data_IF_889593234788
#
_entry.id   IF_889593234788
#
_cell.length_a   1.000
_cell.length_b   1.000
_cell.length_c   1.000
_cell.angle_alpha   90.00
_cell.angle_beta   90.00
_cell.angle_gamma   90.00
#
_symmetry.space_group_name_H-M   'P 1'
#
loop_
_entity.id
_entity.type
_entity.pdbx_description
1 polymer ?
#
# COMPACT_ATOMS: atom_id res chain seq x y z
N UNK A 1 -38.66 -16.50 6.17
CA UNK A 1 -36.96 -16.97 6.54
C UNK A 1 -36.25 -15.21 7.15
N UNK A 2 -36.81 -15.79 8.51
CA UNK A 2 -35.97 -15.31 10.04
C UNK A 2 -34.57 -14.94 9.47
N UNK A 3 -34.53 -13.69 9.29
CA UNK A 3 -32.99 -12.86 9.13
C UNK A 3 -32.23 -13.31 10.58
N UNK A 4 -31.56 -14.30 11.22
CA UNK A 4 -30.89 -14.17 12.17
C UNK A 4 -29.55 -13.34 11.90
N UNK A 5 -30.27 -12.17 12.33
CA UNK A 5 -28.75 -10.85 12.89
C UNK A 5 -27.82 -12.47 13.34
N UNK A 6 -27.22 -12.71 12.99
CA UNK A 6 -25.41 -12.48 13.55
C UNK A 6 -24.43 -11.69 13.78
N UNK A 7 -24.31 -11.90 14.84
CA UNK A 7 -23.23 -10.50 15.97
C UNK A 7 -22.27 -10.46 14.40
N UNK A 8 -22.26 -9.01 14.21
CA UNK A 8 -21.11 -9.06 12.99
C UNK A 8 -19.80 -8.90 13.49
N UNK A 9 -18.76 -9.61 13.79
CA UNK A 9 -17.25 -9.62 14.29
C UNK A 9 -16.72 -8.51 13.41
N UNK A 10 -16.15 -6.89 13.90
CA UNK A 10 -15.47 -6.22 13.10
C UNK A 10 -14.07 -6.19 13.19
N UNK A 11 -13.26 -6.55 12.34
CA UNK A 11 -11.86 -6.00 12.54
C UNK A 11 -11.49 -5.29 12.01
N UNK A 12 -10.76 -4.31 12.52
CA UNK A 12 -10.03 -2.69 11.79
C UNK A 12 -8.76 -3.14 11.39
N UNK A 13 -7.84 -2.84 10.52
CA UNK A 13 -6.02 -2.88 10.06
C UNK A 13 -5.94 -1.49 9.32
N UNK A 14 -5.24 -1.02 9.86
CA UNK A 14 -4.19 0.14 9.01
C UNK A 14 -2.80 -0.14 8.54
N UNK A 15 -2.58 -0.03 7.66
CA UNK A 15 -1.13 -0.70 6.90
C UNK A 15 -0.52 0.72 6.52
N UNK A 16 0.73 0.95 6.35
CA UNK A 16 1.20 2.17 5.86
C UNK A 16 2.85 1.25 5.91
N UNK A 17 2.73 1.02 3.97
CA UNK A 17 4.53 0.74 3.40
C UNK A 17 5.02 1.92 2.91
N UNK A 18 5.10 3.00 3.94
CA UNK A 18 6.17 4.01 3.04
C UNK A 18 7.68 3.43 3.55
N UNK A 19 8.57 3.57 2.31
CA UNK A 19 10.00 3.36 2.27
C UNK A 19 10.62 3.72 4.16
N UNK A 20 12.16 2.61 3.51
CA UNK A 20 11.69 2.10 5.10
C UNK A 20 11.50 3.01 6.23
N UNK A 21 10.76 3.50 6.65
CA UNK A 21 10.77 4.00 7.61
C UNK A 21 11.47 3.52 8.63
N UNK A 22 12.69 3.61 9.90
CA UNK A 22 13.14 2.80 10.67
C UNK A 22 11.66 1.85 11.45
N UNK A 23 10.77 2.20 11.15
CA UNK A 23 9.99 1.45 12.57
C UNK A 23 9.48 0.46 11.91
N UNK A 24 9.77 -0.76 10.99
CA UNK A 24 9.75 -1.80 10.37
C UNK A 24 11.16 -2.58 10.90
N UNK A 25 10.38 -3.77 12.10
CA UNK A 25 11.82 -4.33 12.88
C UNK A 25 12.73 -5.24 11.62
N UNK A 26 11.97 -5.63 10.64
CA UNK A 26 12.93 -6.07 9.50
C UNK A 26 13.58 -5.24 8.56
N UNK A 27 13.20 -4.20 8.48
CA UNK A 27 13.98 -3.40 8.05
C UNK A 27 15.12 -2.55 8.63
N UNK A 28 14.88 -2.81 9.95
CA UNK A 28 16.26 -2.41 10.78
C UNK A 28 17.21 -3.36 11.01
N UNK A 29 16.77 -4.43 10.86
CA UNK A 29 17.39 -5.65 11.43
C UNK A 29 18.22 -5.71 10.00
N UNK A 30 17.85 -5.80 8.52
CA UNK A 30 18.75 -6.11 7.59
C UNK A 30 19.22 -4.91 7.13
N UNK A 31 18.87 -3.72 7.70
CA UNK A 31 19.60 -2.31 7.65
C UNK A 31 21.25 -2.28 8.41
N UNK A 32 21.03 -3.06 9.69
CA UNK A 32 22.26 -2.82 10.84
C UNK A 32 23.08 -4.20 9.84
N UNK A 33 22.48 -5.64 9.62
CA UNK A 33 23.19 -6.67 8.68
C UNK A 33 24.05 -6.16 7.58
N UNK A 34 23.39 -5.04 6.82
CA UNK A 34 24.11 -4.24 5.72
C UNK A 34 25.25 -3.53 6.24
N UNK A 35 24.86 -2.49 7.34
CA UNK A 35 26.20 -2.00 7.74
C UNK A 35 27.44 -2.59 8.33
N UNK A 36 26.82 -4.04 9.37
CA UNK A 36 27.66 -4.76 9.40
C UNK A 36 28.54 -5.49 8.45
N UNK A 37 28.47 -5.96 7.41
CA UNK A 37 28.82 -6.37 6.30
C UNK A 37 29.70 -5.06 5.60
N UNK A 38 29.77 -3.70 5.65
CA UNK A 38 30.43 -2.94 5.49
C UNK A 38 29.75 -2.27 4.15
N UNK A 39 28.04 -2.57 3.47
CA UNK A 39 27.66 -2.32 2.64
C UNK A 39 26.77 -0.14 3.41
N UNK A 40 27.69 0.24 3.36
CA UNK A 40 27.06 1.60 3.75
C UNK A 40 27.90 2.69 2.77
N UNK A 41 27.79 4.13 2.92
CA UNK A 41 28.22 5.62 2.36
C UNK A 41 28.17 6.17 3.37
N UNK A 42 28.81 7.38 3.38
CA UNK A 42 28.78 8.36 4.30
C UNK A 42 28.06 9.84 3.34
N UNK A 43 26.66 10.05 3.91
CA UNK A 43 26.25 10.95 3.09
C UNK A 43 26.56 12.47 4.56
N UNK A 44 26.99 13.21 3.94
CA UNK A 44 27.03 14.64 4.70
C UNK A 44 25.96 15.47 4.14
N UNK A 45 24.96 15.90 5.32
CA UNK A 45 24.84 16.77 5.66
C UNK A 45 24.79 18.34 5.09
N UNK A 46 23.93 19.34 4.60
CA UNK A 46 24.08 20.68 4.98
C UNK A 46 24.66 21.31 5.91
N UNK A 47 24.44 20.87 7.40
CA UNK A 47 25.06 21.02 8.52
C UNK A 47 26.43 20.80 8.76
N UNK A 48 27.32 19.83 7.62
CA UNK A 48 28.47 19.05 7.86
C UNK A 48 28.48 17.33 8.89
N UNK A 49 27.24 17.46 8.80
CA UNK A 49 26.99 15.52 10.01
C UNK A 49 27.26 14.91 9.02
N UNK A 50 27.90 13.64 8.89
CA UNK A 50 28.15 12.61 8.40
C UNK A 50 27.36 11.40 8.66
N UNK A 51 26.19 10.33 8.21
CA UNK A 51 25.21 9.98 8.36
C UNK A 51 25.70 8.69 7.67
N UNK A 52 26.18 7.20 7.97
CA UNK A 52 26.08 6.26 7.29
C UNK A 52 24.64 5.83 7.12
N UNK A 53 24.44 5.65 5.56
CA UNK A 53 23.64 5.18 4.58
C UNK A 53 23.72 3.77 3.71
N UNK A 54 22.76 3.17 3.87
CA UNK A 54 22.72 2.15 2.62
C UNK A 54 22.06 2.62 1.43
N UNK A 55 23.40 2.77 0.14
CA UNK A 55 22.83 2.92 -1.36
C UNK A 55 22.47 1.44 -2.21
N UNK A 56 21.23 1.37 -1.46
CA UNK A 56 20.79 -0.24 -2.37
C UNK A 56 20.87 -0.31 -3.95
N UNK A 57 21.13 0.97 -4.71
CA UNK A 57 21.24 1.18 -6.09
C UNK A 57 22.62 0.68 -6.66
N UNK A 58 23.50 0.62 -5.74
CA UNK A 58 24.63 0.49 -6.10
C UNK A 58 25.24 -1.39 -6.03
N UNK A 59 24.73 -2.33 -5.38
CA UNK A 59 24.42 -3.35 -5.40
C UNK A 59 23.60 -4.44 -5.33
N UNK A 60 23.44 -4.70 -6.82
CA UNK A 60 22.18 -5.33 -7.30
C UNK A 60 21.89 -6.86 -6.80
N UNK A 61 22.38 -7.03 -5.89
CA UNK A 61 22.20 -8.24 -5.10
C UNK A 61 21.96 -8.47 -4.19
N UNK A 62 21.74 -7.03 -3.58
CA UNK A 62 21.28 -6.61 -2.02
C UNK A 62 20.06 -5.75 -2.59
N UNK A 63 19.99 -5.00 -3.27
CA UNK A 63 18.94 -4.34 -4.15
C UNK A 63 17.54 -5.78 -4.13
N UNK A 64 17.89 -6.71 -4.72
CA UNK A 64 17.29 -7.83 -4.82
C UNK A 64 17.03 -8.74 -3.62
N UNK A 65 17.86 -9.04 -2.73
CA UNK A 65 17.60 -9.21 -1.52
C UNK A 65 16.40 -8.45 -0.77
N UNK A 66 16.88 -7.33 -0.79
CA UNK A 66 16.01 -6.00 -0.45
C UNK A 66 14.35 -6.19 -0.68
N UNK A 67 14.30 -6.26 -1.96
CA UNK A 67 12.88 -6.48 -2.68
C UNK A 67 12.35 -7.71 -2.87
N UNK A 68 13.25 -9.04 -2.47
CA UNK A 68 12.26 -10.17 -1.67
C UNK A 68 12.07 -10.06 -0.48
N UNK A 69 12.75 -9.45 0.40
CA UNK A 69 12.08 -9.11 1.82
C UNK A 69 10.89 -8.28 1.71
N UNK A 70 10.61 -7.37 1.29
CA UNK A 70 9.38 -6.82 0.85
C UNK A 70 8.11 -7.56 0.21
N UNK A 71 8.86 -8.33 -0.65
CA UNK A 71 7.45 -9.54 -1.12
C UNK A 71 7.01 -9.83 0.05
N UNK A 72 7.72 -10.83 0.73
CA UNK A 72 7.95 -11.63 1.48
C UNK A 72 6.66 -10.54 2.82
N UNK A 73 7.22 -9.78 3.18
CA UNK A 73 6.38 -8.26 4.36
C UNK A 73 5.29 -8.83 3.53
N UNK A 74 4.74 -7.99 2.20
CA UNK A 74 3.55 -8.32 2.03
C UNK A 74 2.73 -8.92 2.33
N UNK A 75 3.28 -10.32 1.52
CA UNK A 75 2.45 -11.53 1.63
C UNK A 75 2.06 -12.14 3.05
N UNK A 76 2.82 -12.12 3.96
CA UNK A 76 2.58 -11.98 5.46
C UNK A 76 1.60 -11.19 5.73
N UNK A 77 1.56 -10.24 5.63
CA UNK A 77 1.06 -8.85 6.22
C UNK A 77 -0.72 -9.75 5.82
N UNK A 78 -0.55 -9.37 4.41
CA UNK A 78 -1.80 -9.88 3.97
C UNK A 78 -2.82 -11.13 3.92
N UNK A 79 -1.64 -12.41 4.10
CA UNK A 79 -2.37 -13.48 4.86
C UNK A 79 -2.85 -13.43 6.43
N UNK A 80 -1.93 -13.09 7.01
CA UNK A 80 -2.23 -13.23 8.08
C UNK A 80 -3.27 -12.09 8.81
N UNK A 81 -3.19 -10.57 7.98
CA UNK A 81 -4.37 -9.47 8.48
C UNK A 81 -5.38 -10.05 7.94
N UNK A 82 -5.41 -10.23 6.82
CA UNK A 82 -6.72 -9.85 5.36
C UNK A 82 -7.42 -11.49 5.79
N UNK A 83 -6.62 -12.30 5.31
CA UNK A 83 -7.04 -13.81 5.04
C UNK A 83 -7.36 -14.67 6.22
N UNK A 84 -6.98 -14.91 7.41
CA UNK A 84 -6.61 -15.16 8.67
C UNK A 84 -8.13 -14.79 9.42
N UNK A 85 -8.64 -13.00 9.18
CA UNK A 85 -9.49 -12.81 9.99
C UNK A 85 -11.21 -13.33 9.24
N UNK A 86 -10.90 -13.18 7.73
CA UNK A 86 -11.78 -13.82 7.06
C UNK A 86 -12.31 -14.86 6.85
N UNK A 87 -11.21 -16.16 7.25
CA UNK A 87 -11.45 -17.28 7.33
C UNK A 87 -11.86 -17.69 8.77
N UNK A 88 -11.75 -16.56 9.97
CA UNK A 88 -12.49 -16.55 11.20
C UNK A 88 -13.58 -16.26 11.09
N UNK A 89 -14.21 -15.49 10.10
CA UNK A 89 -15.93 -15.13 9.66
C UNK A 89 -15.48 -13.27 10.13
N UNK A 90 -14.65 -12.80 10.61
CA UNK A 90 -14.63 -11.39 10.95
C UNK A 90 -14.67 -10.64 9.12
N UNK A 91 -15.51 -9.38 9.68
CA UNK A 91 -15.26 -8.31 8.05
C UNK A 91 -13.83 -7.73 8.77
N UNK A 92 -13.63 -7.45 7.40
CA UNK A 92 -12.12 -6.77 7.74
C UNK A 92 -12.03 -5.08 6.59
N UNK A 93 -11.95 -4.21 6.96
CA UNK A 93 -11.59 -3.14 6.73
C UNK A 93 -10.30 -2.48 6.57
N UNK A 94 -10.02 -2.68 4.89
CA UNK A 94 -8.43 -2.66 5.58
C UNK A 94 -7.83 -1.18 4.70
N UNK A 95 -6.97 -0.15 5.67
CA UNK A 95 -6.37 0.99 4.97
C UNK A 95 -5.48 0.52 3.97
N UNK A 96 -4.95 0.84 2.97
CA UNK A 96 -3.99 0.77 2.21
C UNK A 96 -4.05 -0.88 1.94
N UNK A 97 -4.43 -1.77 1.57
CA UNK A 97 -4.63 -3.31 1.65
C UNK A 97 -3.25 -3.48 0.63
N UNK A 98 -3.77 -4.88 0.18
CA UNK A 98 -3.21 -5.78 -0.65
C UNK A 98 -2.32 -4.67 -2.10
N UNK A 99 -3.40 -4.20 -2.53
CA UNK A 99 -3.26 -3.39 -3.74
C UNK A 99 -2.42 -2.21 -3.82
N UNK A 100 -2.64 -1.26 -2.80
CA UNK A 100 -1.62 -0.48 -2.45
C UNK A 100 0.26 -1.21 -1.96
N UNK A 101 0.47 -1.90 -1.60
CA UNK A 101 1.46 -2.65 -1.17
C UNK A 101 2.21 -2.93 -2.54
N UNK A 102 1.35 -3.67 -3.29
CA UNK A 102 1.60 -4.09 -4.60
C UNK A 102 2.23 -2.80 -5.83
N UNK A 103 1.23 -1.97 -5.45
CA UNK A 103 1.69 -0.60 -5.93
C UNK A 103 3.11 -0.02 -5.85
N UNK A 104 3.43 -0.49 -4.82
CA UNK A 104 4.80 0.43 -3.58
C UNK A 104 5.89 -0.51 -4.18
N UNK A 105 5.42 -1.99 -4.21
CA UNK A 105 6.78 -3.07 -4.56
C UNK A 105 6.91 -2.59 -6.11
N UNK A 106 5.84 -2.18 -7.17
CA UNK A 106 5.88 -2.44 -8.65
C UNK A 106 6.84 -0.76 -8.89
N UNK A 107 6.83 0.22 -7.84
CA UNK A 107 7.60 1.51 -7.79
C UNK A 107 8.92 1.04 -7.69
N UNK A 108 9.07 0.40 -6.34
CA UNK A 108 10.54 0.37 -5.85
C UNK A 108 10.99 -0.87 -6.75
N UNK A 109 10.67 -1.98 -7.33
CA UNK A 109 11.39 -2.76 -8.17
C UNK A 109 11.90 -1.66 -9.44
N UNK A 110 11.00 -0.61 -9.80
CA UNK A 110 11.42 0.16 -11.20
C UNK A 110 12.60 1.07 -10.89
N UNK A 111 12.40 1.18 -9.88
CA UNK A 111 13.42 2.37 -9.15
C UNK A 111 14.98 1.65 -9.11
N UNK A 112 14.99 0.43 -8.05
CA UNK A 112 15.60 0.07 -8.28
C UNK A 112 16.62 -0.89 -9.60
N UNK A 113 15.74 -1.16 -10.72
CA UNK A 113 16.30 -1.48 -11.79
C UNK A 113 16.26 -2.81 -12.28
N UNK A 114 15.23 -3.44 -10.94
CA UNK A 114 15.40 -4.64 -11.02
C UNK A 114 13.65 -5.04 -12.01
N UNK A 115 14.05 -5.84 -13.11
CA UNK A 115 13.70 -5.90 -14.10
C UNK A 115 13.50 -7.36 -14.58
N UNK A 116 11.86 -8.00 -15.18
CA UNK A 116 11.84 -8.88 -15.59
C UNK A 116 10.81 -9.51 -15.39
N UNK A 117 10.43 -10.45 -16.26
CA UNK A 117 8.89 -10.81 -16.08
C UNK A 117 8.39 -11.90 -14.86
N UNK A 118 9.64 -11.74 -13.96
CA UNK A 118 9.05 -12.55 -12.26
C UNK A 118 8.71 -11.88 -11.82
N UNK A 119 8.84 -10.33 -11.61
CA UNK A 119 7.86 -9.23 -11.06
C UNK A 119 7.03 -8.98 -11.22
N UNK A 120 6.79 -8.73 -12.77
CA UNK A 120 4.91 -9.01 -13.35
C UNK A 120 4.70 -10.69 -12.30
N UNK A 121 4.93 -11.59 -12.56
CA UNK A 121 4.51 -12.84 -12.18
C UNK A 121 4.04 -12.97 -10.51
N UNK A 122 5.01 -12.43 -9.94
CA UNK A 122 4.83 -12.05 -8.71
C UNK A 122 3.55 -11.46 -8.24
N UNK A 123 3.78 -9.99 -8.87
CA UNK A 123 2.95 -9.31 -8.63
C UNK A 123 1.38 -9.79 -8.92
N UNK A 124 0.87 -10.52 -9.96
CA UNK A 124 -0.13 -11.05 -10.12
C UNK A 124 -0.35 -11.94 -9.27
N UNK A 125 0.26 -12.53 -8.38
CA UNK A 125 0.57 -13.86 -7.45
C UNK A 125 0.14 -12.97 -6.17
N UNK A 126 0.35 -11.75 -5.68
CA UNK A 126 0.04 -11.48 -4.70
C UNK A 126 -1.42 -10.38 -4.95
N UNK A 127 -1.71 -10.11 -6.40
CA UNK A 127 -3.30 -9.89 -6.50
C UNK A 127 -3.79 -10.80 -6.14
N UNK A 128 -3.71 -12.09 -6.13
CA UNK A 128 -4.82 -12.74 -5.73
C UNK A 128 -4.80 -13.29 -4.23
N UNK A 129 -4.27 -12.22 -3.36
CA UNK A 129 -4.80 -12.12 -2.19
C UNK A 129 -5.55 -11.25 -1.84
N UNK A 130 -6.00 -10.51 -2.84
CA UNK A 130 -7.45 -9.88 -2.65
C UNK A 130 -8.56 -10.71 -2.77
N UNK A 131 -9.48 -10.90 -1.78
CA UNK A 131 -10.89 -11.47 -2.02
C UNK A 131 -11.72 -11.48 -2.83
N UNK A 132 -11.91 -12.06 -3.36
CA UNK A 132 -12.96 -12.41 -4.70
C UNK A 132 -14.16 -11.98 -4.11
N UNK A 133 -14.64 -11.25 -3.23
CA UNK A 133 -16.06 -10.39 -2.99
C UNK A 133 -15.69 -9.37 -1.98
N UNK A 134 -14.56 -8.74 -2.23
CA UNK A 134 -14.00 -7.13 -1.74
C UNK A 134 -14.42 -6.14 -2.17
N UNK A 135 -15.05 -5.40 -1.73
CA UNK A 135 -15.20 -4.00 -2.30
C UNK A 135 -13.84 -3.27 -2.52
N UNK A 136 -13.13 -2.96 -3.42
CA UNK A 136 -11.82 -2.09 -3.07
C UNK A 136 -12.25 -0.43 -4.00
N UNK A 137 -12.30 0.49 -2.48
CA UNK A 137 -12.46 1.69 -2.82
C UNK A 137 -11.36 2.84 -2.96
N UNK A 138 -11.20 3.04 -4.45
CA UNK A 138 -9.72 3.71 -4.57
C UNK A 138 -10.34 5.36 -4.73
N UNK A 139 -10.18 5.92 -3.64
CA UNK A 139 -10.01 7.51 -3.36
C UNK A 139 -9.02 8.48 -4.25
N UNK A 140 -9.33 9.20 -5.54
CA UNK A 140 -8.68 9.50 -6.40
C UNK A 140 -9.07 11.29 -6.00
N UNK A 141 -8.17 12.19 -6.50
CA UNK A 141 -7.83 13.35 -6.50
C UNK A 141 -7.13 14.18 -7.44
N UNK A 142 -6.88 15.43 -7.78
CA UNK A 142 -6.59 16.39 -8.92
C UNK A 142 -5.02 16.34 -8.02
N UNK A 143 -4.34 16.25 -8.86
CA UNK A 143 -2.91 17.44 -8.15
C UNK A 143 -3.00 18.37 -7.26
N UNK A 144 -3.51 19.72 -7.52
CA UNK A 144 -3.56 20.48 -7.15
C UNK A 144 -4.35 20.71 -5.10
N UNK A 145 -5.31 19.87 -5.10
CA UNK A 145 -6.38 19.16 -4.07
C UNK A 145 -5.39 18.49 -3.67
N UNK A 146 -4.68 18.04 -3.51
CA UNK A 146 -3.31 16.76 -3.38
C UNK A 146 -2.34 17.79 -2.67
N UNK A 147 -1.80 18.34 -3.15
CA UNK A 147 -0.88 19.32 -2.93
C UNK A 147 -1.18 20.22 -1.55
N UNK A 148 -2.88 20.84 -2.06
CA UNK A 148 -3.19 21.47 -0.57
C UNK A 148 -3.15 21.08 0.17
N UNK A 149 -3.58 19.75 0.44
CA UNK A 149 -3.95 18.50 1.64
C UNK A 149 -2.47 18.33 2.50
N UNK A 150 -1.52 17.97 1.50
CA UNK A 150 -0.33 18.00 2.09
C UNK A 150 0.16 19.19 3.15
N UNK A 151 0.21 20.31 2.18
CA UNK A 151 0.26 21.47 2.91
C UNK A 151 -0.21 21.81 3.96
N UNK A 152 -1.73 21.64 4.27
CA UNK A 152 -2.55 21.59 5.10
C UNK A 152 -1.73 20.68 6.68
N UNK A 153 -1.32 19.62 6.51
CA UNK A 153 -1.56 19.04 7.25
C UNK A 153 0.52 18.98 7.67
N UNK A 154 0.95 19.58 6.94
CA UNK A 154 2.43 19.87 7.23
C UNK A 154 3.64 18.70 6.70
N UNK A 155 3.25 17.49 5.76
CA UNK A 155 3.32 16.18 5.59
C UNK A 155 4.37 16.70 4.54
N UNK A 156 5.45 16.15 4.02
CA UNK A 156 6.07 15.99 2.64
C UNK A 156 5.17 16.01 1.49
N UNK A 157 5.79 16.60 0.21
CA UNK A 157 4.59 16.44 -0.76
C UNK A 157 5.43 15.04 -1.28
N UNK A 158 4.57 14.38 -2.06
CA UNK A 158 5.12 12.48 -2.64
C UNK A 158 5.59 12.85 -3.99
N UNK A 159 6.31 12.79 -4.21
CA UNK A 159 7.10 12.89 -6.15
C UNK A 159 6.03 12.79 -6.94
N UNK A 160 6.12 14.05 -7.76
CA UNK A 160 4.85 13.93 -9.19
C UNK A 160 5.31 12.81 -9.89
N UNK A 161 5.92 11.76 -9.89
CA UNK A 161 6.36 10.47 -10.67
C UNK A 161 5.96 9.40 -9.80
N UNK A 162 6.21 9.71 -8.42
CA UNK A 162 5.21 8.76 -8.12
C UNK A 162 3.77 8.75 -8.06
N UNK A 163 3.37 9.72 -8.13
CA UNK A 163 2.00 10.09 -8.14
C UNK A 163 1.10 9.43 -9.30
N UNK A 164 1.80 9.80 -10.36
CA UNK A 164 1.60 9.63 -11.69
C UNK A 164 1.60 8.02 -11.86
N UNK A 165 2.66 7.35 -11.29
CA UNK A 165 2.63 5.90 -11.20
C UNK A 165 1.32 5.52 -10.64
N UNK A 166 1.03 5.50 -9.31
CA UNK A 166 0.04 5.04 -8.65
C UNK A 166 -1.22 5.70 -9.35
N UNK A 167 -1.44 6.33 -10.02
CA UNK A 167 -2.83 6.52 -10.89
C UNK A 167 -2.28 5.74 -11.98
N UNK A 168 -1.65 5.24 -12.92
CA UNK A 168 -1.55 4.32 -13.59
C UNK A 168 -1.84 3.02 -13.35
N UNK A 169 -1.20 2.69 -11.99
CA UNK A 169 -1.09 1.44 -11.61
C UNK A 169 -2.26 0.69 -10.93
N UNK A 170 -3.06 1.76 -10.28
CA UNK A 170 -4.52 1.32 -10.01
C UNK A 170 -5.54 1.21 -11.07
N UNK A 171 -5.03 1.90 -12.08
CA UNK A 171 -6.02 1.66 -13.81
C UNK A 171 -5.38 0.44 -14.12
N UNK A 172 -4.47 -0.01 -13.94
CA UNK A 172 -3.84 -1.47 -14.43
C UNK A 172 -4.89 -2.22 -13.66
N UNK A 173 -4.83 -1.93 -12.37
CA UNK A 173 -5.44 -3.13 -11.26
C UNK A 173 -6.50 -3.02 -11.31
N UNK A 174 -7.55 -2.26 -11.20
CA UNK A 174 -8.59 -2.39 -11.43
C UNK A 174 -9.21 -3.04 -12.58
N UNK A 175 -8.96 -2.97 -13.44
CA UNK A 175 -9.09 -3.66 -14.52
C UNK A 175 -8.46 -5.15 -14.79
N UNK A 176 -7.46 -5.38 -13.91
CA UNK A 176 -6.87 -7.11 -12.98
C UNK A 176 -8.31 -7.58 -12.28
N UNK A 177 -8.56 -6.44 -11.78
CA UNK A 177 -9.66 -6.68 -10.51
C UNK A 177 -10.94 -7.07 -10.89
N UNK A 178 -11.57 -6.53 -11.83
CA UNK A 178 -12.69 -6.43 -12.15
C UNK A 178 -13.56 -7.64 -12.51
N UNK A 179 -13.11 -8.67 -12.67
CA UNK A 179 -13.89 -10.02 -12.68
C UNK A 179 -14.11 -10.74 -11.39
N UNK A 180 -13.37 -10.43 -9.90
CA UNK A 180 -13.15 -10.62 -9.59
C UNK A 180 -13.72 -9.76 -7.54
N UNK A 181 -13.94 -8.64 -8.51
CA UNK A 181 -13.77 -7.55 -7.11
C UNK A 181 -15.16 -6.50 -7.58
N UNK A 182 -15.65 -5.49 -6.70
CA UNK A 182 -16.09 -4.37 -7.02
C UNK A 182 -15.45 -3.49 -6.72
N UNK A 183 -15.13 -2.91 -8.51
CA UNK A 183 -13.94 -1.56 -7.83
C UNK A 183 -14.46 -0.31 -7.84
N UNK A 184 -14.24 0.31 -7.00
CA UNK A 184 -14.93 1.97 -6.89
C UNK A 184 -14.02 2.85 -6.88
N UNK A 185 -14.06 3.88 -7.68
CA UNK A 185 -13.13 4.76 -8.11
C UNK A 185 -14.01 6.23 -7.64
N UNK A 186 -13.76 7.22 -6.27
CA UNK A 186 -14.43 8.29 -5.94
C UNK A 186 -13.39 9.06 -6.33
N UNK A 187 -13.47 10.61 -6.87
CA UNK A 187 -13.36 11.59 -7.01
C UNK A 187 -13.08 12.19 -5.65
N UNK A 188 -12.30 12.81 -4.50
CA UNK A 188 -12.58 13.51 -3.55
C UNK A 188 -11.74 14.56 -3.77
N UNK A 189 -11.70 15.14 -5.02
CA UNK A 189 -11.14 16.65 -5.39
C UNK A 189 -12.48 17.87 -4.57
N UNK A 190 -12.84 17.65 -4.66
CA UNK A 190 -14.37 18.97 -4.53
C UNK A 190 -14.95 18.36 -3.29
N UNK A 191 -15.41 17.18 -3.24
CA UNK A 191 -15.69 16.63 -1.56
C UNK A 191 -15.28 16.84 -0.21
N UNK A 192 -16.16 17.30 0.40
CA UNK A 192 -15.75 17.44 2.31
C UNK A 192 -15.62 15.77 2.26
N UNK A 193 -14.86 15.83 3.66
CA UNK A 193 -14.75 14.44 4.66
C UNK A 193 -16.37 13.70 4.57
N UNK A 194 -17.32 14.31 5.17
CA UNK A 194 -18.91 14.01 5.29
C UNK A 194 -19.19 13.39 3.74
N UNK A 195 -19.35 14.12 2.59
CA UNK A 195 -19.59 14.11 1.47
C UNK A 195 -19.08 12.59 0.69
N UNK A 196 -17.70 12.43 0.93
CA UNK A 196 -16.62 11.49 0.62
C UNK A 196 -17.36 9.82 1.48
N UNK A 197 -17.38 10.02 2.73
CA UNK A 197 -17.80 8.99 3.41
C UNK A 197 -19.64 8.70 3.47
N UNK A 198 -20.21 9.48 3.06
CA UNK A 198 -21.76 8.91 2.35
C UNK A 198 -21.54 8.20 0.77
N UNK A 199 -20.21 8.42 0.25
CA UNK A 199 -20.45 7.87 -1.01
C UNK A 199 -20.39 6.62 -0.70
N UNK A 200 -18.79 6.84 0.36
CA UNK A 200 -18.17 5.38 0.72
C UNK A 200 -19.15 4.47 0.61
N UNK A 201 -20.06 4.15 2.11
CA UNK A 201 -21.36 3.68 2.52
C UNK A 201 -22.19 3.12 1.20
N UNK A 202 -22.76 4.56 0.47
CA UNK A 202 -23.10 4.22 -0.84
C UNK A 202 -22.73 2.99 -1.47
N UNK A 203 -21.66 3.09 -1.99
CA UNK A 203 -21.16 1.90 -2.74
C UNK A 203 -20.96 0.81 -2.31
N UNK A 204 -20.57 0.36 -0.90
CA UNK A 204 -20.54 -0.60 -0.49
C UNK A 204 -22.05 -1.23 -0.02
N UNK A 205 -23.06 -0.29 -0.39
CA UNK A 205 -24.54 -0.62 -0.47
C UNK A 205 -25.03 -0.65 1.56
N UNK A 206 -24.18 0.03 1.77
CA UNK A 206 -25.18 -0.04 3.62
C UNK A 206 -26.74 1.15 3.08
N UNK A 207 -27.78 0.96 3.89
CA UNK A 207 -28.67 1.28 3.78
C UNK A 207 -28.86 2.43 4.96
N UNK A 208 -28.71 3.75 4.94
CA UNK A 208 -29.12 4.94 5.65
C UNK A 208 -30.10 4.26 6.73
N UNK A 209 -30.87 3.06 7.22
CA UNK A 209 -31.64 2.94 8.17
C UNK A 209 -31.15 2.57 9.61
N UNK A 210 -30.36 2.68 9.48
CA UNK A 210 -29.27 2.77 11.07
C UNK A 210 -28.77 3.88 10.95
N UNK A 211 -28.69 5.43 10.78
CA UNK A 211 -28.37 6.31 11.44
C UNK A 211 -29.35 7.25 11.75
#
# INVERSE_FOLDING_TARGET
>A
MESKDKDVKQAFFSYSAHFPSPTNLHSFIFRKLCMKGGFYHYFEYPNGEKVKDIHFEEEESIAKLWFFLQIINAVLTAFVKVQISLWLGYTVLAERGVIDSLIHLLYDARNLGIKGSWVEKIAYKILKLVPDNAVVVNLTCDKEALRRRYARRGSTVEPVDYINFQVKANQALSSALKERCEYVQICTSSNSVMETFKEILKSIGWRDEQF
#
